data_IF_220965757517
#
_entry.id   IF_220965757517
#
_cell.length_a   1.000
_cell.length_b   1.000
_cell.length_c   1.000
_cell.angle_alpha   90.00
_cell.angle_beta   90.00
_cell.angle_gamma   90.00
#
_symmetry.space_group_name_H-M   'P 1'
#
loop_
_entity.id
_entity.type
_entity.pdbx_description
1 polymer ?
#
# COMPACT_ATOMS: atom_id res chain seq x y z
N UNK A 1 -0.19 10.13 -21.32
CA UNK A 1 -0.14 11.53 -20.65
C UNK A 1 0.77 11.58 -19.76
N UNK A 2 1.54 12.74 -19.64
CA UNK A 2 3.26 12.65 -18.97
C UNK A 2 2.46 13.39 -17.55
N UNK A 3 2.72 12.68 -16.78
CA UNK A 3 1.94 12.70 -15.22
C UNK A 3 3.01 14.22 -14.91
N UNK A 4 2.59 15.44 -14.21
CA UNK A 4 2.97 16.22 -13.54
C UNK A 4 3.62 15.96 -12.19
N UNK A 5 5.08 15.87 -12.45
CA UNK A 5 5.78 15.37 -10.90
C UNK A 5 4.84 16.60 -9.92
N UNK A 6 4.69 16.21 -8.58
CA UNK A 6 3.93 16.97 -7.93
C UNK A 6 5.08 17.72 -7.20
N UNK A 7 5.22 19.48 -7.25
CA UNK A 7 5.86 19.81 -6.39
C UNK A 7 6.17 20.19 -4.91
N UNK A 8 6.90 20.28 -4.30
CA UNK A 8 7.30 20.46 -2.68
C UNK A 8 5.71 20.82 -1.77
N UNK A 9 4.96 21.83 -2.51
CA UNK A 9 3.59 22.50 -1.85
C UNK A 9 2.41 20.89 -2.13
N UNK A 10 2.41 20.77 -3.30
CA UNK A 10 1.15 19.52 -3.49
C UNK A 10 1.46 18.09 -3.20
N UNK A 11 2.78 17.45 -2.30
CA UNK A 11 2.79 16.43 -2.09
C UNK A 11 2.63 15.75 -0.40
N UNK A 12 1.65 16.88 -0.23
CA UNK A 12 1.81 16.39 1.72
C UNK A 12 1.10 15.37 1.68
N UNK A 13 0.42 14.30 1.04
CA UNK A 13 -0.21 13.28 1.18
C UNK A 13 1.01 12.22 1.46
N UNK A 14 2.30 12.16 0.93
CA UNK A 14 2.96 11.53 1.03
C UNK A 14 3.42 11.27 2.29
N UNK A 15 3.75 10.31 3.32
CA UNK A 15 4.05 10.33 4.73
C UNK A 15 3.20 11.01 5.63
N UNK A 16 2.31 11.23 5.49
CA UNK A 16 1.56 11.92 6.41
C UNK A 16 1.06 11.05 7.08
N UNK A 17 1.08 11.11 8.59
CA UNK A 17 1.11 10.31 9.62
C UNK A 17 -0.17 10.85 10.73
N UNK A 18 -0.93 10.25 10.70
CA UNK A 18 -2.59 10.68 11.62
C UNK A 18 -2.02 9.87 13.06
N UNK A 19 -1.36 10.61 13.96
CA UNK A 19 -0.74 10.02 15.03
C UNK A 19 -1.72 10.02 16.14
N UNK A 20 -2.78 10.54 15.51
CA UNK A 20 -3.99 10.81 16.75
C UNK A 20 -4.94 9.30 16.47
N UNK A 21 -4.79 8.49 15.41
CA UNK A 21 -5.30 7.53 14.82
C UNK A 21 -5.57 6.11 16.86
N UNK A 22 -6.49 5.38 16.52
CA UNK A 22 -7.13 4.46 17.35
C UNK A 22 -6.17 3.61 17.02
N UNK A 23 -5.36 2.84 15.84
CA UNK A 23 -5.00 2.25 15.72
C UNK A 23 -3.43 2.43 16.02
N UNK A 24 -2.86 4.02 16.56
CA UNK A 24 -1.46 3.84 16.65
C UNK A 24 -1.24 3.49 17.76
N UNK A 25 0.40 2.49 17.91
CA UNK A 25 1.13 2.80 16.79
C UNK A 25 0.72 1.18 15.78
N UNK A 26 0.81 1.67 14.78
CA UNK A 26 0.05 0.67 14.05
C UNK A 26 1.16 -0.36 13.45
N UNK A 27 2.49 0.08 13.44
CA UNK A 27 3.35 -1.23 13.64
C UNK A 27 4.56 -0.48 13.72
N UNK A 28 5.56 -1.44 14.27
CA UNK A 28 6.68 -1.57 14.60
C UNK A 28 7.72 -1.02 13.97
N UNK A 29 8.03 0.57 13.89
CA UNK A 29 8.68 1.86 12.67
C UNK A 29 8.79 2.75 13.14
N UNK A 30 9.52 4.11 13.01
CA UNK A 30 9.42 5.39 13.04
C UNK A 30 8.17 6.14 12.82
N UNK A 31 7.50 7.06 13.35
CA UNK A 31 6.55 7.67 13.25
C UNK A 31 6.74 8.53 12.06
N UNK A 32 8.18 9.40 11.57
CA UNK A 32 8.59 9.86 10.18
C UNK A 32 8.34 9.55 9.83
N UNK A 33 8.63 7.86 9.24
CA UNK A 33 8.57 7.12 8.20
C UNK A 33 6.85 6.67 7.98
N UNK A 34 6.35 6.89 8.94
CA UNK A 34 5.03 5.78 8.31
C UNK A 34 4.02 6.91 7.50
N UNK A 35 3.90 5.86 6.55
CA UNK A 35 2.57 6.68 5.33
C UNK A 35 1.55 5.98 5.62
N UNK A 36 0.56 6.54 6.28
CA UNK A 36 -1.00 6.73 6.36
C UNK A 36 -2.00 6.67 5.28
N UNK A 37 -1.47 7.12 4.01
CA UNK A 37 -2.03 7.02 3.09
C UNK A 37 -2.51 5.59 2.65
N UNK A 38 -1.43 4.76 3.24
CA UNK A 38 -1.53 2.87 2.33
C UNK A 38 -1.69 2.10 4.11
N UNK A 39 -2.11 2.51 4.73
CA UNK A 39 -2.73 1.72 5.92
C UNK A 39 -3.83 0.60 5.73
N UNK A 40 -4.75 0.72 4.49
CA UNK A 40 -4.74 -0.35 3.11
C UNK A 40 -3.48 -0.50 2.65
N UNK A 41 -2.87 -2.18 2.81
CA UNK A 41 -2.20 -2.20 1.45
C UNK A 41 -2.57 -2.02 0.09
N UNK A 42 -2.55 -0.97 -0.76
CA UNK A 42 -2.93 -1.65 -1.73
C UNK A 42 -2.56 -2.26 -2.65
N UNK A 43 -1.63 -3.30 -2.32
CA UNK A 43 -1.25 -4.82 -2.85
C UNK A 43 -2.09 -5.58 -2.40
N UNK A 44 -2.55 -5.86 -1.88
CA UNK A 44 -3.38 -6.97 -1.27
C UNK A 44 -3.95 -7.69 -2.15
N UNK A 45 -4.49 -7.44 -3.24
CA UNK A 45 -5.10 -8.54 -4.02
C UNK A 45 -3.77 -9.12 -4.82
N UNK A 46 -2.82 -8.85 -5.03
CA UNK A 46 -1.87 -9.02 -5.84
C UNK A 46 -0.99 -10.57 -5.24
N UNK A 47 -2.24 -10.95 -3.90
CA UNK A 47 -1.74 -12.05 -2.83
C UNK A 47 -0.62 -12.29 -2.73
N UNK A 48 0.33 -13.43 -2.81
CA UNK A 48 1.91 -13.67 -2.98
C UNK A 48 2.61 -12.87 -3.78
N UNK A 49 2.17 -12.23 -4.77
CA UNK A 49 2.87 -11.64 -5.75
C UNK A 49 3.29 -10.01 -5.17
N UNK A 50 3.09 -9.66 -4.19
CA UNK A 50 2.51 -8.43 -3.28
C UNK A 50 4.06 -7.97 -2.89
N UNK A 51 4.63 -8.76 -2.74
CA UNK A 51 6.28 -8.76 -2.26
C UNK A 51 6.53 -7.94 -0.93
N UNK A 52 5.60 -8.29 -0.12
CA UNK A 52 5.19 -8.01 1.29
C UNK A 52 5.50 -8.76 2.31
N UNK A 53 5.90 -8.76 3.73
CA UNK A 53 6.11 -9.45 4.65
C UNK A 53 4.56 -9.93 5.29
N UNK A 54 4.34 -10.32 4.42
CA UNK A 54 2.37 -11.35 4.90
C UNK A 54 2.98 -12.95 5.59
N UNK A 55 1.75 -13.24 5.93
CA UNK A 55 0.94 -14.41 6.49
C UNK A 55 -0.33 -14.73 6.07
N UNK A 56 -0.55 -15.94 5.87
CA UNK A 56 -1.64 -16.62 5.83
C UNK A 56 -2.23 -17.02 7.23
N UNK A 57 -3.05 -16.86 7.32
CA UNK A 57 -4.21 -16.92 8.57
C UNK A 57 -5.67 -17.43 8.40
N UNK A 58 -6.09 -17.74 9.45
CA UNK A 58 -7.45 -18.49 9.37
C UNK A 58 -7.68 -20.24 9.51
N UNK A 59 -8.79 -20.84 9.76
CA UNK A 59 -8.80 -22.10 9.89
C UNK A 59 -7.97 -22.69 8.57
N UNK A 60 -8.53 -22.21 7.29
CA UNK A 60 -8.16 -22.72 6.03
C UNK A 60 -7.02 -22.11 5.65
N UNK A 61 -6.31 -21.06 6.49
CA UNK A 61 -4.70 -20.47 5.91
C UNK A 61 -5.48 -19.59 4.38
N UNK A 62 -6.20 -18.83 4.99
CA UNK A 62 -7.02 -18.28 3.22
C UNK A 62 -7.26 -16.81 3.60
N UNK A 63 -6.87 -15.74 5.00
CA UNK A 63 -7.17 -14.64 5.50
C UNK A 63 -5.25 -14.30 5.18
N UNK A 64 -5.68 -13.34 4.58
CA UNK A 64 -3.85 -12.80 3.91
C UNK A 64 -3.74 -11.50 5.63
N UNK A 65 -3.36 -11.73 6.49
CA UNK A 65 -2.42 -11.13 7.31
C UNK A 65 -1.31 -10.39 7.15
N UNK A 66 -1.37 -9.15 6.75
CA UNK A 66 -0.44 -7.59 6.57
C UNK A 66 0.15 -6.87 7.83
N UNK A 67 -0.14 -7.23 9.46
CA UNK A 67 -0.08 -6.26 10.41
C UNK A 67 1.33 -6.35 10.80
N UNK A 68 1.96 -7.07 10.23
CA UNK A 68 3.76 -7.29 10.64
C UNK A 68 4.20 -6.44 9.17
N UNK A 69 3.77 -6.41 8.14
CA UNK A 69 4.47 -5.53 6.71
C UNK A 69 4.45 -4.24 7.06
N UNK A 70 5.93 -3.58 6.56
CA UNK A 70 6.07 -2.23 6.69
C UNK A 70 6.45 -1.44 5.23
N UNK A 71 6.38 -2.82 4.58
CA UNK A 71 6.68 -2.44 3.03
C UNK A 71 5.77 -0.75 2.54
N UNK A 72 4.43 -1.12 2.61
CA UNK A 72 3.99 0.25 2.39
C UNK A 72 4.19 1.46 3.08
N UNK A 73 4.98 1.33 4.31
CA UNK A 73 5.15 2.63 5.28
C UNK A 73 6.41 3.01 4.96
N UNK A 74 7.37 2.53 4.41
CA UNK A 74 8.49 3.04 4.15
C UNK A 74 8.42 3.96 3.09
N UNK A 75 9.61 5.29 3.40
CA UNK A 75 9.70 6.16 2.76
C UNK A 75 10.63 5.65 1.10
N UNK A 76 10.95 4.72 1.32
CA UNK A 76 12.00 4.15 0.16
C UNK A 76 11.20 3.40 -0.62
N UNK A 77 10.12 3.43 -0.39
CA UNK A 77 9.24 2.44 -0.82
C UNK A 77 7.85 2.63 -1.74
N UNK A 78 7.80 4.01 -1.76
CA UNK A 78 6.27 4.84 -2.08
C UNK A 78 6.19 4.67 -3.76
N UNK A 79 7.53 4.49 -3.85
CA UNK A 79 7.78 4.34 -6.02
C UNK A 79 7.30 3.35 -6.36
N UNK A 80 8.00 2.43 -5.35
CA UNK A 80 7.87 0.84 -5.74
C UNK A 80 6.06 0.43 -5.35
N UNK A 81 5.21 1.26 -4.62
CA UNK A 81 4.06 0.69 -4.37
C UNK A 81 3.35 1.56 -5.27
N UNK A 82 3.74 2.80 -6.70
CA UNK A 82 3.54 3.24 -7.22
C UNK A 82 3.23 2.51 -8.66
N UNK A 83 4.29 2.21 -8.63
CA UNK A 83 5.08 1.12 -9.89
C UNK A 83 4.04 -0.19 -10.31
N UNK A 84 3.63 -0.98 -8.83
CA UNK A 84 3.25 -1.59 -8.85
C UNK A 84 1.61 -1.87 -9.02
N UNK A 85 1.25 -0.40 -9.06
CA UNK A 85 -0.61 -0.29 -9.16
C UNK A 85 -1.12 -0.54 -10.00
N UNK A 86 -0.33 -0.67 -11.49
CA UNK A 86 -0.59 -0.74 -12.67
C UNK A 86 -1.16 -2.21 -13.04
N UNK A 87 -0.82 -3.18 -11.81
CA UNK A 87 -1.37 -4.71 -12.07
C UNK A 87 -2.83 -4.45 -11.43
N UNK A 88 -2.26 -3.81 -10.22
CA UNK A 88 -4.43 -3.67 -9.34
C UNK A 88 -5.25 -3.05 -10.49
N UNK A 89 -4.80 -2.51 -10.90
CA UNK A 89 -5.87 -1.79 -11.97
C UNK A 89 -5.58 -2.42 -13.10
N UNK A 90 -4.91 -3.26 -13.84
CA UNK A 90 -5.65 -4.30 -14.62
C UNK A 90 -6.36 -5.58 -13.86
N UNK A 91 -6.37 -6.11 -12.54
CA UNK A 91 -7.40 -7.18 -12.13
C UNK A 91 -8.56 -6.50 -11.73
N UNK A 92 -8.45 -4.68 -11.56
CA UNK A 92 -9.63 -4.15 -11.69
C UNK A 92 -10.45 -3.67 -12.82
N UNK A 93 -10.31 -4.28 -13.94
CA UNK A 93 -10.26 -3.53 -15.27
C UNK A 93 -11.90 -4.46 -15.57
N UNK A 94 -12.71 -3.41 -16.10
CA UNK A 94 -13.74 -3.95 -16.69
C UNK A 94 -13.39 -5.02 -17.44
N UNK A 95 -14.64 -6.19 -17.42
CA UNK A 95 -14.29 -7.21 -18.85
C UNK A 95 -13.86 -6.83 -20.04
N UNK A 96 -13.31 -7.27 -20.51
CA UNK A 96 -13.31 -6.41 -22.28
C UNK A 96 -14.37 -6.17 -22.98
N UNK A 97 -14.87 -5.34 -23.13
CA UNK A 97 -16.03 -5.10 -23.91
C UNK A 97 -15.62 -6.18 -25.37
N UNK A 98 -16.90 -6.54 -25.24
CA UNK A 98 -17.02 -7.74 -26.22
C UNK A 98 -16.35 -7.51 -27.82
N UNK A 99 -15.39 -8.43 -28.28
CA UNK A 99 -15.06 -7.87 -29.45
C UNK A 99 -15.55 -8.66 -29.99
#
# INVERSE_FOLDING_TARGET
MAEAQPTEGTARYRFFNHAACEFYPCHDMPPEDLNCLFCFCPLYALGPACGGAYRYVGEHRDIKDCSACTLPHRRENYDYLMSRYAEIQKLAAPPAADA
#
